data_IF_482333999456
#
_entry.id   IF_482333999456
#
_cell.length_a   1.000
_cell.length_b   1.000
_cell.length_c   1.000
_cell.angle_alpha   90.00
_cell.angle_beta   90.00
_cell.angle_gamma   90.00
#
_symmetry.space_group_name_H-M   'P 1'
#
loop_
_entity.id
_entity.type
_entity.pdbx_description
1 polymer ?
#
# COMPACT_ATOMS: atom_id res chain seq x y z
N UNK A 1 -0.70 -4.27 14.57
CA UNK A 1 -0.70 -3.32 14.20
C UNK A 1 -0.09 -2.65 13.21
N UNK A 2 -0.42 -2.54 12.14
CA UNK A 2 0.12 -1.78 10.73
C UNK A 2 -0.03 -0.18 11.04
N UNK A 3 0.42 0.36 11.35
CA UNK A 3 0.32 1.75 11.30
C UNK A 3 1.29 2.15 10.07
N UNK A 4 0.76 2.99 9.15
CA UNK A 4 1.41 3.69 7.93
C UNK A 4 1.55 5.23 8.26
N UNK A 5 2.81 6.01 8.11
CA UNK A 5 2.97 7.04 8.76
C UNK A 5 3.40 8.25 6.83
N UNK A 6 2.32 8.87 6.99
CA UNK A 6 2.06 9.40 5.72
C UNK A 6 2.41 11.24 5.89
N UNK A 7 3.52 11.62 5.76
CA UNK A 7 4.13 12.51 6.13
C UNK A 7 4.51 13.59 4.15
N UNK A 8 4.56 14.63 4.23
CA UNK A 8 5.13 15.88 3.43
C UNK A 8 3.99 16.63 2.84
N UNK A 9 2.59 16.11 3.76
CA UNK A 9 1.32 17.10 3.71
C UNK A 9 1.25 18.44 3.52
N UNK A 10 0.68 18.91 2.22
CA UNK A 10 0.50 20.52 2.74
C UNK A 10 -0.26 20.55 3.37
N UNK A 11 -0.75 22.19 4.04
CA UNK A 11 -1.61 22.63 4.57
C UNK A 11 -2.68 22.64 4.22
N UNK A 12 -2.70 22.76 2.60
CA UNK A 12 -4.44 22.41 2.19
C UNK A 12 -4.88 20.76 1.91
N UNK A 13 -4.18 19.69 2.49
CA UNK A 13 -4.22 18.09 2.45
C UNK A 13 -5.16 17.97 3.80
N UNK A 14 -6.30 17.24 3.12
CA UNK A 14 -7.31 17.46 4.34
C UNK A 14 -7.41 15.46 4.46
N UNK A 15 -8.33 15.31 5.52
CA UNK A 15 -8.41 13.73 5.57
C UNK A 15 -9.38 12.99 4.39
N UNK A 16 -10.12 14.14 3.96
CA UNK A 16 -10.88 13.24 2.57
C UNK A 16 -9.86 13.29 1.38
N UNK A 17 -8.95 14.08 1.37
CA UNK A 17 -8.28 13.77 0.03
C UNK A 17 -7.34 12.35 0.10
N UNK A 18 -6.91 11.76 1.54
CA UNK A 18 -6.19 11.35 1.84
C UNK A 18 -7.21 9.79 1.79
N UNK A 19 -8.55 9.86 1.91
CA UNK A 19 -9.11 8.62 2.08
C UNK A 19 -9.66 8.50 0.63
N UNK A 20 -10.02 9.49 -0.14
CA UNK A 20 -10.62 9.29 -1.55
C UNK A 20 -9.39 8.89 -2.44
N UNK A 21 -7.84 9.11 -2.13
CA UNK A 21 -6.82 8.59 -2.57
C UNK A 21 -6.56 7.18 -2.11
N UNK A 22 -6.76 6.78 -0.93
CA UNK A 22 -6.88 5.18 -0.36
C UNK A 22 -8.14 4.29 -1.16
N UNK A 23 -9.14 5.22 -1.45
CA UNK A 23 -10.39 4.32 -2.21
C UNK A 23 -10.25 4.41 -3.56
N UNK A 24 -9.56 5.09 -3.97
CA UNK A 24 -9.12 5.11 -5.51
C UNK A 24 -8.51 3.93 -6.07
N UNK A 25 -7.54 3.62 -5.49
CA UNK A 25 -6.27 3.04 -5.18
C UNK A 25 -6.94 1.17 -4.71
N UNK A 26 -8.34 1.17 -4.04
CA UNK A 26 -8.81 0.19 -3.61
C UNK A 26 -8.29 -0.18 -2.77
N UNK A 27 -7.07 0.56 -1.56
CA UNK A 27 -6.62 0.45 -0.34
C UNK A 27 -7.34 -0.15 0.94
N UNK A 28 -7.57 -0.91 1.48
CA UNK A 28 -8.28 -1.34 2.81
C UNK A 28 -7.47 -0.57 3.37
N UNK A 29 -8.10 0.27 4.47
CA UNK A 29 -7.58 1.08 5.97
C UNK A 29 -8.51 0.38 7.06
N UNK A 30 -7.83 0.63 8.18
CA UNK A 30 -8.70 -0.56 9.22
C UNK A 30 -8.64 1.31 10.41
N UNK A 31 -9.51 0.87 11.01
CA UNK A 31 -9.70 2.12 11.72
C UNK A 31 -9.42 3.48 10.95
N UNK A 32 -9.46 4.96 11.31
CA UNK A 32 -9.31 6.22 10.80
C UNK A 32 -8.16 6.96 10.27
N UNK A 33 -8.24 8.11 9.41
CA UNK A 33 -7.12 8.77 8.97
C UNK A 33 -6.49 9.74 10.77
N UNK A 34 -5.78 9.30 11.35
CA UNK A 34 -5.30 10.85 12.49
C UNK A 34 -4.28 11.77 11.69
N UNK A 35 -4.97 12.78 11.23
CA UNK A 35 -4.12 13.99 11.05
C UNK A 35 -4.01 14.68 11.94
N UNK A 36 -2.24 15.10 11.42
CA UNK A 36 -1.69 16.30 12.67
C UNK A 36 -1.30 17.53 11.56
N UNK A 37 -0.34 18.61 12.22
CA UNK A 37 0.49 19.20 11.43
C UNK A 37 1.07 19.02 10.59
N UNK A 38 0.92 18.97 8.88
CA UNK A 38 1.63 18.07 8.12
C UNK A 38 2.12 17.08 7.62
N UNK A 39 0.99 15.96 8.72
CA UNK A 39 1.20 14.43 8.53
C UNK A 39 -0.11 13.83 8.75
N UNK A 40 -0.08 12.40 8.60
CA UNK A 40 -1.08 11.75 9.03
C UNK A 40 -0.75 10.16 9.45
N UNK A 41 -1.57 9.75 9.87
CA UNK A 41 -1.40 8.09 9.92
C UNK A 41 -3.05 6.97 9.71
N UNK A 42 -2.70 6.12 9.34
CA UNK A 42 -3.63 5.06 9.06
C UNK A 42 -3.52 3.59 9.45
N UNK A 43 -4.16 2.83 9.97
CA UNK A 43 -3.97 1.87 10.25
C UNK A 43 -4.57 1.03 8.81
N UNK A 44 -3.53 -0.29 9.00
CA UNK A 44 -4.28 -1.45 7.75
C UNK A 44 -4.65 -2.33 8.18
N UNK A 45 -5.20 -3.46 8.07
CA UNK A 45 -5.67 -5.00 8.55
C UNK A 45 -4.32 -5.84 8.05
N UNK A 46 -3.60 -5.48 7.01
CA UNK A 46 -2.27 -6.15 6.53
C UNK A 46 -1.57 -5.36 6.30
N UNK A 47 0.40 -6.12 6.42
CA UNK A 47 1.50 -5.51 6.06
C UNK A 47 1.06 -5.54 4.41
N UNK A 48 0.89 -6.51 3.69
CA UNK A 48 0.69 -6.60 2.08
C UNK A 48 -0.06 -5.33 1.36
N UNK A 49 -1.07 -4.84 2.44
CA UNK A 49 -1.98 -3.68 2.15
C UNK A 49 -0.67 -2.89 2.47
N UNK A 50 -0.51 -2.35 3.93
CA UNK A 50 0.90 -1.60 4.23
C UNK A 50 1.62 -1.19 2.96
N UNK A 51 2.46 -2.46 2.46
CA UNK A 51 3.35 -1.81 1.63
C UNK A 51 3.00 -1.60 0.38
N UNK A 52 1.89 -2.38 -0.15
CA UNK A 52 1.27 -1.65 -1.32
C UNK A 52 0.71 -0.36 -1.42
N UNK A 53 0.25 0.13 0.06
CA UNK A 53 0.18 1.86 0.18
C UNK A 53 1.12 2.20 0.22
N UNK A 54 2.23 1.91 0.74
CA UNK A 54 3.76 2.20 0.67
C UNK A 54 4.30 2.60 -0.94
N UNK A 55 4.24 2.04 -1.66
CA UNK A 55 4.28 1.77 -2.83
C UNK A 55 4.03 2.67 -3.76
N UNK A 56 2.85 2.73 -3.69
CA UNK A 56 0.90 3.00 -4.55
C UNK A 56 1.60 4.62 -4.56
N UNK A 57 1.91 5.40 -2.97
CA UNK A 57 1.54 6.54 -2.48
C UNK A 57 2.91 7.20 -2.68
N UNK A 58 4.12 7.06 -1.84
CA UNK A 58 4.81 6.87 -1.94
C UNK A 58 5.88 8.10 -2.68
N UNK A 59 5.79 9.06 -3.13
CA UNK A 59 6.40 9.51 -4.07
C UNK A 59 5.90 9.55 -5.81
N UNK A 60 4.61 9.16 -5.71
CA UNK A 60 3.50 8.51 -6.70
C UNK A 60 2.31 9.34 -6.99
N UNK A 61 2.07 9.93 -5.52
CA UNK A 61 0.32 10.95 -5.03
C UNK A 61 1.13 12.15 -4.87
N UNK A 62 0.79 13.24 -5.56
CA UNK A 62 1.23 14.78 -5.20
C UNK A 62 -0.44 15.50 -5.31
N UNK A 63 -0.67 15.82 -3.77
CA UNK A 63 -1.32 16.55 -3.37
C UNK A 63 -1.32 18.31 -3.64
N UNK A 64 -1.43 19.12 -3.53
CA UNK A 64 -1.34 20.65 -3.81
C UNK A 64 -0.16 20.98 -3.96
N UNK A 65 0.47 19.69 -5.26
CA UNK A 65 1.88 20.69 -5.98
C UNK A 65 2.77 20.16 -4.86
N UNK A 66 2.44 19.10 -4.08
CA UNK A 66 3.61 18.52 -2.88
C UNK A 66 3.90 16.78 -3.19
N UNK A 67 4.72 16.29 -3.13
CA UNK A 67 4.17 14.95 -3.28
C UNK A 67 4.25 13.98 -2.04
N UNK A 68 3.55 13.41 -1.29
CA UNK A 68 3.10 12.39 -0.29
C UNK A 68 4.33 11.73 -0.19
N UNK A 69 4.69 11.48 1.15
CA UNK A 69 5.50 10.22 1.52
C UNK A 69 4.90 9.24 2.29
N UNK A 70 4.61 8.22 2.41
CA UNK A 70 4.40 7.20 3.04
C UNK A 70 4.90 6.19 3.37
N UNK A 71 5.19 5.90 4.54
CA UNK A 71 5.96 4.92 5.51
C UNK A 71 5.82 3.88 6.24
N UNK A 72 6.23 2.81 6.47
CA UNK A 72 5.47 2.18 7.27
C UNK A 72 5.96 2.60 9.13
N UNK A 73 5.02 3.01 9.92
CA UNK A 73 4.93 3.21 11.02
C UNK A 73 5.67 2.50 12.02
N UNK A 74 6.22 1.45 11.73
CA UNK A 74 7.01 0.58 12.90
C UNK A 74 8.71 -0.02 12.87
N UNK A 75 9.09 -0.17 13.31
CA UNK A 75 10.72 -0.46 13.14
C UNK A 75 11.02 -2.00 12.34
N UNK A 76 11.57 -2.01 11.30
CA UNK A 76 12.18 -3.00 9.94
C UNK A 76 11.89 -4.14 10.50
N UNK A 77 11.65 -5.09 11.61
CA UNK A 77 11.80 -6.52 11.89
C UNK A 77 11.32 -7.27 11.35
N UNK A 78 10.82 -7.15 10.25
CA UNK A 78 9.57 -8.06 9.64
C UNK A 78 9.92 -8.15 7.99
N UNK A 79 10.80 -7.38 7.39
CA UNK A 79 11.13 -7.62 6.47
C UNK A 79 11.67 -8.55 5.25
N UNK A 80 11.66 -9.74 6.14
CA UNK A 80 12.09 -11.19 5.91
C UNK A 80 11.57 -12.49 5.47
N UNK A 81 10.24 -12.61 5.86
CA UNK A 81 9.43 -13.58 5.44
C UNK A 81 8.16 -13.51 4.05
N UNK A 82 7.99 -12.75 3.60
CA UNK A 82 7.25 -12.83 2.67
C UNK A 82 8.23 -12.51 0.80
N UNK A 83 9.54 -12.76 1.08
CA UNK A 83 10.14 -12.71 -0.26
C UNK A 83 9.25 -14.88 -0.71
N UNK A 84 9.85 -15.57 0.15
CA UNK A 84 9.46 -16.87 0.11
C UNK A 84 8.50 -17.36 -0.38
N UNK A 85 7.05 -16.46 -0.35
CA UNK A 85 6.02 -17.14 -0.67
C UNK A 85 5.58 -16.74 -2.36
N UNK A 86 5.50 -15.55 -2.70
CA UNK A 86 5.46 -14.77 -3.91
C UNK A 86 6.12 -15.69 -5.18
N UNK A 87 7.24 -16.04 -4.99
CA UNK A 87 8.35 -16.87 -5.83
C UNK A 87 8.28 -18.35 -5.72
N UNK A 88 6.86 -18.67 -5.50
CA UNK A 88 6.60 -19.81 -5.76
C UNK A 88 5.03 -20.59 -6.12
N UNK A 89 4.50 -18.80 -6.66
CA UNK A 89 3.35 -18.92 -7.39
C UNK A 89 3.23 -18.73 -8.97
N UNK A 90 4.41 -19.19 -9.73
CA UNK A 90 4.66 -19.33 -10.71
C UNK A 90 4.96 -20.72 -11.46
N UNK A 91 3.72 -21.40 -11.37
CA UNK A 91 3.83 -22.84 -12.13
C UNK A 91 2.39 -22.61 -12.81
N UNK A 92 2.76 -21.79 -14.17
CA UNK A 92 2.37 -22.01 -15.37
C UNK A 92 1.29 -23.06 -15.52
N UNK A 93 -0.26 -22.62 -15.43
CA UNK A 93 -1.39 -22.59 -16.00
C UNK A 93 -1.30 -23.60 -17.45
N UNK A 94 -1.71 -25.21 -17.31
CA UNK A 94 -1.76 -26.24 -17.73
C UNK A 94 -2.75 -25.68 -19.34
N UNK A 95 -1.81 -24.98 -20.47
CA UNK A 95 -2.76 -25.19 -21.71
C UNK A 95 -3.26 -26.25 -22.01
N UNK A 96 -4.39 -26.65 -21.62
CA UNK A 96 -4.55 -28.17 -22.22
C UNK A 96 -4.65 -28.06 -23.36
N UNK A 97 -3.86 -29.16 -24.61
CA UNK A 97 -4.19 -29.37 -25.72
C UNK A 97 -4.35 -30.84 -25.27
N UNK A 98 -5.76 -31.44 -25.65
CA UNK A 98 -5.76 -33.30 -26.03
C UNK A 98 -5.69 -33.32 -27.87
N UNK A 99 -5.46 -33.67 -28.47
CA UNK A 99 -5.38 -35.04 -28.76
C UNK A 99 -4.14 -35.54 -29.65
N UNK A 100 -3.60 -36.65 -29.78
CA UNK A 100 -3.66 -37.89 -30.46
C UNK A 100 -2.42 -38.08 -31.30
N UNK A 101 -1.37 -38.89 -31.10
CA UNK A 101 -0.60 -39.65 -31.62
C UNK A 101 -1.07 -40.47 -32.62
N UNK A 102 -1.58 -40.58 -33.77
CA UNK A 102 -0.71 -41.83 -34.48
C UNK A 102 -1.42 -41.21 -35.99
#
# INVERSE_FOLDING_TARGET
MHKLYIGNLGDSVTAEDLIKTFEDHKIPYSGQFLMKNGYAFVDCPDDQWAMKAIETFSGKVELHGKRIEVEHSVPKKQRQMMRDIFNRGQSHEDFSLPTSIN
#
